data_IF_065645086988
#
_entry.id   IF_065645086988
#
_cell.length_a   1.000
_cell.length_b   1.000
_cell.length_c   1.000
_cell.angle_alpha   90.00
_cell.angle_beta   90.00
_cell.angle_gamma   90.00
#
_symmetry.space_group_name_H-M   'P 1'
#
loop_
_entity.id
_entity.type
_entity.pdbx_description
1 polymer ?
#
# COMPACT_ATOMS: atom_id res chain seq x y z
N UNK A 1 -40.90 56.17 -10.53
CA UNK A 1 -40.61 54.62 -11.21
C UNK A 1 -39.56 54.38 -10.28
N UNK A 2 -39.73 53.39 -9.96
CA UNK A 2 -39.35 51.71 -9.74
C UNK A 2 -38.38 51.03 -10.59
N UNK A 3 -37.67 50.23 -10.05
CA UNK A 3 -38.05 49.06 -8.77
C UNK A 3 -36.73 47.79 -9.25
N UNK A 4 -35.56 47.78 -8.35
CA UNK A 4 -34.92 46.81 -8.30
C UNK A 4 -34.57 46.32 -6.62
N UNK A 5 -35.21 45.33 -6.17
CA UNK A 5 -35.38 43.91 -6.50
C UNK A 5 -34.39 43.03 -5.80
N UNK A 6 -34.65 42.78 -4.74
CA UNK A 6 -34.17 41.87 -4.02
C UNK A 6 -32.59 40.88 -3.51
N UNK A 7 -31.72 40.95 -2.40
CA UNK A 7 -31.00 39.80 -2.60
C UNK A 7 -31.41 38.64 -2.87
N UNK A 8 -31.11 37.71 -3.89
CA UNK A 8 -31.58 36.09 -3.20
C UNK A 8 -30.93 35.70 -2.29
N UNK A 9 -30.95 35.21 -1.66
CA UNK A 9 -30.67 34.51 -0.06
C UNK A 9 -30.69 33.26 -0.39
N UNK A 10 -29.60 32.38 -1.20
CA UNK A 10 -29.48 30.98 -1.59
C UNK A 10 -29.84 30.00 -0.22
N UNK A 11 -30.62 29.94 0.53
CA UNK A 11 -31.34 28.74 1.18
C UNK A 11 -30.67 27.23 0.25
N UNK A 12 -29.72 27.32 0.82
CA UNK A 12 -29.11 25.59 0.59
C UNK A 12 -29.52 24.59 1.73
N UNK A 13 -30.71 24.21 1.78
CA UNK A 13 -31.20 23.13 2.77
C UNK A 13 -31.58 21.74 1.76
N UNK A 14 -31.10 21.10 2.59
CA UNK A 14 -31.40 19.11 2.18
C UNK A 14 -30.73 18.76 0.96
N UNK A 15 -29.70 17.97 1.59
CA UNK A 15 -29.55 16.47 1.38
C UNK A 15 -28.63 15.99 3.11
N UNK A 16 -28.78 15.03 3.69
CA UNK A 16 -27.58 14.45 4.23
C UNK A 16 -26.44 13.97 4.21
N UNK A 17 -26.05 14.75 3.91
CA UNK A 17 -24.39 14.82 2.61
C UNK A 17 -23.59 14.04 4.28
N UNK A 18 -23.75 12.70 4.38
CA UNK A 18 -22.48 12.03 5.09
C UNK A 18 -21.45 13.14 4.79
N UNK A 19 -20.56 13.81 5.34
CA UNK A 19 -19.47 14.30 5.08
C UNK A 19 -18.41 13.69 4.33
N UNK A 20 -18.17 14.42 3.12
CA UNK A 20 -17.11 13.97 2.06
C UNK A 20 -15.92 13.49 2.95
N UNK A 21 -15.60 14.22 3.78
CA UNK A 21 -14.15 13.91 4.87
C UNK A 21 -14.71 12.35 5.36
N UNK A 22 -15.73 11.64 5.68
CA UNK A 22 -15.20 10.20 6.22
C UNK A 22 -15.09 9.35 4.89
N UNK A 23 -15.53 9.40 3.73
CA UNK A 23 -15.63 8.72 2.68
C UNK A 23 -13.57 8.68 2.21
N UNK A 24 -13.43 9.61 2.54
CA UNK A 24 -11.46 10.16 2.17
C UNK A 24 -11.22 9.47 3.12
N UNK A 25 -11.82 9.45 4.32
CA UNK A 25 -11.10 9.10 5.54
C UNK A 25 -10.80 7.42 5.55
N UNK A 26 -11.60 6.75 5.48
CA UNK A 26 -12.26 5.54 5.29
C UNK A 26 -11.33 4.76 3.86
N UNK A 27 -11.14 5.55 3.35
CA UNK A 27 -10.64 4.99 1.79
C UNK A 27 -9.28 4.61 2.31
N UNK A 28 -9.20 6.15 2.70
CA UNK A 28 -7.35 6.34 3.09
C UNK A 28 -6.83 5.43 3.95
N UNK A 29 -7.46 5.15 5.17
CA UNK A 29 -7.34 4.16 5.97
C UNK A 29 -7.45 2.61 5.15
N UNK A 30 -8.65 2.05 4.37
CA UNK A 30 -7.67 0.91 3.66
C UNK A 30 -6.51 0.37 2.61
N UNK A 31 -6.36 1.62 2.21
CA UNK A 31 -5.32 1.69 1.14
C UNK A 31 -4.06 1.65 1.95
N UNK A 32 -3.81 2.59 3.17
CA UNK A 32 -2.80 2.71 4.85
C UNK A 32 -2.82 1.29 4.59
N UNK A 33 -3.62 0.36 5.43
CA UNK A 33 -3.83 -1.01 5.75
C UNK A 33 -2.99 -2.00 4.98
N UNK A 34 -3.75 -2.07 3.35
CA UNK A 34 -3.41 -2.70 2.18
C UNK A 34 -1.87 -2.49 1.38
N UNK A 35 -1.20 -1.46 2.11
CA UNK A 35 0.01 -1.13 1.74
C UNK A 35 1.03 -1.91 2.88
N UNK A 36 0.35 -1.54 4.34
CA UNK A 36 1.19 -2.39 5.22
C UNK A 36 1.18 -3.67 4.76
N UNK A 37 -0.15 -4.23 4.62
CA UNK A 37 0.14 -5.64 4.33
C UNK A 37 1.16 -5.98 3.33
N UNK A 38 1.50 -5.07 2.45
CA UNK A 38 2.29 -5.37 1.37
C UNK A 38 3.15 -5.41 1.70
N UNK A 39 3.71 -4.59 2.23
CA UNK A 39 5.30 -4.30 3.21
C UNK A 39 5.67 -5.29 3.86
N UNK A 40 4.39 -5.72 5.29
CA UNK A 40 5.03 -6.88 5.58
C UNK A 40 5.23 -8.19 4.63
N UNK A 41 4.66 -8.26 3.50
CA UNK A 41 4.56 -10.04 2.95
C UNK A 41 5.80 -9.45 2.19
N UNK A 42 6.77 -8.26 1.71
CA UNK A 42 7.65 -7.93 1.34
C UNK A 42 9.17 -8.29 2.54
N UNK A 43 8.34 -8.25 3.34
CA UNK A 43 9.52 -8.35 4.82
C UNK A 43 9.40 -10.05 5.23
N UNK A 44 8.37 -10.56 5.12
CA UNK A 44 8.60 -12.26 5.47
C UNK A 44 9.16 -12.78 3.98
N UNK A 45 9.42 -12.90 2.84
CA UNK A 45 9.81 -13.29 1.78
C UNK A 45 11.20 -13.09 1.60
N UNK A 46 12.15 -13.71 1.77
CA UNK A 46 13.90 -13.41 1.62
C UNK A 46 14.03 -13.10 0.55
N UNK A 47 13.36 -13.93 -1.03
CA UNK A 47 13.92 -13.39 -2.24
C UNK A 47 13.75 -11.88 -2.46
N UNK A 48 12.48 -11.53 -1.57
CA UNK A 48 12.56 -9.95 -2.18
C UNK A 48 13.02 -9.01 -0.74
N UNK A 49 13.12 -9.52 0.06
CA UNK A 49 13.47 -8.58 1.39
C UNK A 49 15.14 -8.66 0.90
N UNK A 50 15.79 -9.14 0.63
CA UNK A 50 17.28 -9.13 0.73
C UNK A 50 17.70 -7.87 -0.31
N UNK A 51 16.70 -7.12 -1.30
CA UNK A 51 17.08 -6.04 -1.92
C UNK A 51 16.32 -4.59 -0.57
N UNK A 52 15.91 -4.74 0.30
CA UNK A 52 15.73 -3.76 1.07
C UNK A 52 16.86 -3.30 1.89
N UNK A 53 17.61 -2.60 1.55
CA UNK A 53 18.89 -2.34 2.11
C UNK A 53 18.39 -1.62 3.32
N UNK A 54 17.37 -1.32 4.25
CA UNK A 54 16.88 -0.77 5.06
C UNK A 54 16.19 -1.85 5.86
N UNK A 55 16.10 -3.02 5.42
CA UNK A 55 15.60 -4.10 6.32
C UNK A 55 16.50 -4.62 7.06
N UNK A 56 16.64 -4.51 8.50
CA UNK A 56 17.05 -5.23 9.07
C UNK A 56 16.77 -6.39 10.34
N UNK A 57 17.17 -7.61 10.13
CA UNK A 57 17.24 -8.76 10.45
C UNK A 57 17.21 -8.49 11.49
N UNK A 58 16.08 -9.44 12.24
CA UNK A 58 16.51 -9.13 14.17
C UNK A 58 17.23 -10.62 14.62
N UNK A 59 17.87 -11.27 13.74
CA UNK A 59 18.36 -12.34 13.93
C UNK A 59 20.13 -12.19 13.55
N UNK A 60 20.26 -11.30 12.84
CA UNK A 60 21.31 -10.69 12.31
C UNK A 60 21.97 -11.47 10.66
N UNK A 61 21.30 -12.68 10.42
CA UNK A 61 21.10 -13.42 9.37
C UNK A 61 20.99 -12.62 7.61
N UNK A 62 21.86 -12.73 7.20
CA UNK A 62 21.69 -11.80 5.69
C UNK A 62 20.46 -12.85 4.59
N UNK A 63 20.09 -12.35 4.12
CA UNK A 63 19.27 -13.47 2.54
C UNK A 63 20.07 -12.66 1.62
N UNK A 64 21.63 -14.07 1.25
CA UNK A 64 21.99 -13.92 0.65
C UNK A 64 21.95 -14.52 -0.99
N UNK A 65 21.55 -14.53 -1.86
CA UNK A 65 21.54 -15.51 -3.22
C UNK A 65 22.49 -16.70 -2.88
N UNK A 66 22.66 -17.81 -3.34
CA UNK A 66 23.70 -19.20 -3.47
C UNK A 66 24.43 -18.52 -4.96
N UNK A 67 25.23 -19.91 -5.37
CA UNK A 67 25.58 -19.89 -6.65
C UNK A 67 24.97 -19.82 -7.98
N UNK A 68 23.49 -20.38 -7.75
CA UNK A 68 22.43 -20.65 -8.40
C UNK A 68 21.59 -19.45 -8.80
N UNK A 69 21.25 -18.23 -7.46
CA UNK A 69 21.03 -17.29 -7.35
C UNK A 69 19.93 -17.31 -7.03
N UNK A 70 19.56 -18.54 -6.27
CA UNK A 70 18.77 -18.52 -4.97
C UNK A 70 18.60 -18.18 -3.79
N UNK A 71 17.67 -17.94 -3.58
CA UNK A 71 17.55 -17.49 -1.58
C UNK A 71 16.43 -17.93 -1.03
N UNK A 72 16.69 -19.41 -0.19
CA UNK A 72 15.53 -19.91 0.72
C UNK A 72 15.02 -20.49 -0.51
N UNK A 73 15.61 -21.39 -1.79
CA UNK A 73 14.82 -22.17 -2.63
C UNK A 73 14.23 -21.18 -3.34
N UNK A 74 13.77 -19.82 -3.41
CA UNK A 74 13.26 -19.23 -4.33
C UNK A 74 14.51 -18.16 -5.59
N UNK A 75 13.93 -18.15 -6.42
CA UNK A 75 14.88 -17.04 -7.62
C UNK A 75 14.99 -15.95 -7.28
N UNK A 76 16.00 -15.15 -6.29
CA UNK A 76 16.26 -13.75 -6.05
C UNK A 76 15.66 -12.85 -7.19
N UNK A 77 14.45 -11.60 -6.61
CA UNK A 77 13.89 -10.94 -6.96
C UNK A 77 15.00 -9.80 -8.03
N UNK A 78 14.41 -9.33 -8.64
CA UNK A 78 15.61 -8.16 -9.32
C UNK A 78 14.98 -6.43 -8.96
N UNK A 79 13.57 -6.39 -8.64
CA UNK A 79 13.24 -5.30 -8.14
C UNK A 79 12.18 -5.43 -6.74
N UNK A 80 11.91 -3.94 -6.10
CA UNK A 80 10.72 -4.36 -5.15
C UNK A 80 9.71 -3.80 -6.05
N UNK A 81 8.57 -4.57 -6.17
CA UNK A 81 7.23 -4.17 -6.61
C UNK A 81 5.90 -5.06 -6.45
N UNK A 82 4.85 -4.34 -5.95
CA UNK A 82 3.60 -4.68 -5.74
C UNK A 82 3.34 -6.12 -6.77
N UNK A 83 3.97 -6.21 -7.91
CA UNK A 83 3.43 -7.19 -8.64
C UNK A 83 4.33 -8.47 -8.20
N UNK A 84 6.11 -7.80 -8.39
CA UNK A 84 6.97 -9.18 -8.10
C UNK A 84 6.92 -9.15 -6.20
N UNK A 85 6.68 -8.60 -5.59
CA UNK A 85 6.39 -9.13 -3.96
C UNK A 85 5.01 -10.53 -4.01
N UNK A 86 4.06 -10.51 -4.90
CA UNK A 86 3.00 -11.52 -5.19
C UNK A 86 3.55 -12.38 -5.80
N UNK A 87 3.99 -12.16 -7.11
CA UNK A 87 4.61 -13.68 -7.45
C UNK A 87 5.73 -14.46 -6.84
N UNK A 88 6.76 -13.49 -6.35
CA UNK A 88 7.51 -14.55 -5.16
C UNK A 88 6.29 -14.69 -4.12
N UNK A 89 5.83 -14.43 -3.81
CA UNK A 89 5.27 -14.88 -2.32
C UNK A 89 4.57 -16.74 -2.67
N UNK A 90 3.97 -15.94 -3.95
CA UNK A 90 3.19 -17.38 -4.18
C UNK A 90 4.37 -18.63 -4.80
N UNK A 91 5.91 -18.12 -5.39
CA UNK A 91 6.74 -18.73 -5.42
C UNK A 91 7.31 -19.61 -3.80
N UNK A 92 7.24 -18.78 -2.48
CA UNK A 92 7.87 -19.25 -1.67
C UNK A 92 7.12 -20.16 -0.42
N UNK A 93 5.82 -19.68 -0.55
CA UNK A 93 4.82 -21.27 -0.03
C UNK A 93 4.68 -22.39 -0.61
N UNK A 94 5.08 -22.45 -1.92
CA UNK A 94 4.77 -23.38 -2.57
C UNK A 94 5.47 -24.22 -2.80
#
# INVERSE_FOLDING_TARGET
>A
PASEGAPTEGVSLTSGARPKTAHTTIERRYRTNLNTCIVGLRNSIPAVRYLDKSYKHATGVQDKPDERGLIDGVKAARKISKATIMSKAREYIV
#
